data_IF_079232343791
#
_entry.id   IF_079232343791
#
_cell.length_a   1.000
_cell.length_b   1.000
_cell.length_c   1.000
_cell.angle_alpha   90.00
_cell.angle_beta   90.00
_cell.angle_gamma   90.00
#
_symmetry.space_group_name_H-M   'P 1'
#
loop_
_entity.id
_entity.type
_entity.pdbx_description
1 polymer ?
#
# COMPACT_ATOMS: atom_id res chain seq x y z
N UNK A 1 28.02 8.79 12.63
CA UNK A 1 27.81 7.94 11.26
C UNK A 1 26.27 8.24 10.82
N UNK A 2 25.87 8.31 10.17
CA UNK A 2 24.68 8.59 9.62
C UNK A 2 23.73 7.20 8.98
N UNK A 3 22.93 6.77 9.27
CA UNK A 3 22.48 5.43 8.74
C UNK A 3 21.59 5.54 7.74
N UNK A 4 21.16 5.50 6.23
CA UNK A 4 19.83 5.77 5.14
C UNK A 4 20.07 4.12 4.60
N UNK A 5 18.58 4.18 4.63
CA UNK A 5 18.29 2.69 3.61
C UNK A 5 16.94 3.34 2.69
N UNK A 6 16.94 2.71 1.47
CA UNK A 6 16.28 3.22 0.44
C UNK A 6 15.35 2.06 -0.14
N UNK A 7 13.85 1.89 0.06
CA UNK A 7 13.25 0.25 -0.77
C UNK A 7 12.21 1.09 -1.75
N UNK A 8 12.47 0.47 -3.07
CA UNK A 8 11.20 0.46 -4.03
C UNK A 8 10.11 -0.11 -3.28
N UNK A 9 8.94 0.64 -3.54
CA UNK A 9 7.80 0.18 -2.87
C UNK A 9 7.10 -0.21 -4.83
N UNK A 10 6.51 -1.88 -4.18
CA UNK A 10 5.73 -2.34 -5.64
C UNK A 10 4.50 -1.42 -5.73
N UNK A 11 4.06 -1.75 -7.19
CA UNK A 11 3.17 -0.89 -7.66
C UNK A 11 1.82 -0.95 -7.21
N UNK A 12 1.43 -2.12 -6.23
CA UNK A 12 0.15 -2.48 -5.44
C UNK A 12 0.21 -1.68 -4.11
N UNK A 13 1.27 -0.68 -3.77
CA UNK A 13 1.04 -0.06 -2.33
C UNK A 13 0.66 0.93 -2.31
N UNK A 14 -0.23 1.18 -1.31
CA UNK A 14 -0.73 2.78 -0.97
C UNK A 14 -0.20 3.49 -0.39
N UNK A 15 0.37 4.43 -0.85
CA UNK A 15 1.38 5.58 -0.32
C UNK A 15 1.05 6.37 0.26
N UNK A 16 -0.54 6.61 0.53
CA UNK A 16 -1.29 6.98 1.72
C UNK A 16 -1.43 6.80 2.84
N UNK A 17 -1.04 5.45 3.10
CA UNK A 17 -1.51 4.62 4.00
C UNK A 17 -0.55 3.96 4.96
N UNK A 18 1.08 4.85 4.88
CA UNK A 18 2.35 4.63 5.29
C UNK A 18 2.27 5.04 6.64
N UNK A 19 2.57 4.23 7.66
CA UNK A 19 2.38 4.08 9.22
C UNK A 19 3.30 3.98 9.78
N UNK A 20 4.86 4.15 10.93
CA UNK A 20 5.52 3.54 11.58
C UNK A 20 5.72 3.61 12.73
N UNK A 21 6.12 2.91 13.35
CA UNK A 21 6.38 2.75 14.86
C UNK A 21 7.48 2.26 15.32
N UNK A 22 8.35 2.69 16.51
CA UNK A 22 9.53 2.10 16.71
C UNK A 22 9.54 1.74 18.58
N UNK A 23 9.69 0.67 18.63
CA UNK A 23 9.74 0.07 19.97
C UNK A 23 11.01 -0.92 20.20
N UNK A 24 11.40 -1.39 21.33
CA UNK A 24 12.59 -1.93 21.32
C UNK A 24 13.58 -2.12 20.51
N UNK A 25 13.80 -1.20 20.03
CA UNK A 25 15.02 -1.03 19.30
C UNK A 25 14.44 -1.43 17.43
N UNK A 26 13.56 -2.01 17.16
CA UNK A 26 12.80 -2.37 15.86
C UNK A 26 11.93 -0.96 15.32
N UNK A 27 12.53 -0.62 14.11
CA UNK A 27 11.68 0.23 13.46
C UNK A 27 10.88 -0.63 12.48
N UNK A 28 9.49 0.06 12.79
CA UNK A 28 8.41 -1.46 11.91
C UNK A 28 7.29 -0.31 11.30
N UNK A 29 7.75 -0.38 9.54
CA UNK A 29 6.75 0.37 8.40
C UNK A 29 5.69 -0.25 8.09
N UNK A 30 4.57 -0.16 8.15
CA UNK A 30 3.26 -0.50 7.85
C UNK A 30 2.99 0.06 6.56
N UNK A 31 2.19 -0.46 5.56
CA UNK A 31 1.61 0.21 4.28
C UNK A 31 0.49 -0.89 3.62
N UNK A 32 -0.44 -0.10 3.73
CA UNK A 32 -1.83 -1.21 3.15
C UNK A 32 -1.37 -1.86 1.48
N UNK A 33 -2.03 -2.41 1.07
CA UNK A 33 -1.92 -2.42 -0.39
C UNK A 33 -3.46 -1.86 -0.80
N UNK A 34 -2.93 -1.44 -2.03
CA UNK A 34 -4.57 -0.51 -2.96
C UNK A 34 -5.29 -1.17 -2.91
N UNK A 35 -6.39 -1.14 -2.95
CA UNK A 35 -7.89 -1.47 -3.00
C UNK A 35 -7.99 -2.36 -4.52
N UNK A 36 -8.19 -3.56 -4.66
CA UNK A 36 -8.70 -4.24 -6.11
C UNK A 36 -9.96 -3.80 -6.56
N UNK A 37 -10.01 -2.97 -7.59
CA UNK A 37 -11.24 -1.98 -8.41
C UNK A 37 -12.08 -3.55 -8.45
N UNK A 38 -13.09 -3.28 -7.93
CA UNK A 38 -14.46 -4.46 -8.20
C UNK A 38 -15.14 -4.28 -9.92
N UNK A 39 -15.25 -5.93 -10.01
CA UNK A 39 -15.36 -5.98 -11.33
C UNK A 39 -17.21 -5.09 -11.92
N UNK A 40 -16.76 -4.40 -12.64
CA UNK A 40 -17.86 -3.14 -13.21
C UNK A 40 -19.19 -4.08 -13.69
N UNK A 41 -20.38 -4.16 -13.33
CA UNK A 41 -21.27 -5.00 -13.62
C UNK A 41 -21.57 -4.18 -14.69
N UNK A 42 -21.61 -4.92 -15.99
CA UNK A 42 -22.32 -4.32 -17.03
C UNK A 42 -23.89 -4.74 -17.48
N UNK A 43 -25.08 -3.79 -17.47
CA UNK A 43 -26.05 -4.33 -17.89
C UNK A 43 -26.81 -4.53 -18.81
N UNK A 44 -26.88 -5.69 -19.81
CA UNK A 44 -26.95 -5.55 -20.90
C UNK A 44 -28.52 -5.29 -21.14
N UNK A 45 -29.17 -4.24 -21.97
CA UNK A 45 -30.34 -4.12 -22.03
C UNK A 45 -30.68 -4.59 -23.10
N UNK A 46 -31.90 -5.55 -23.63
CA UNK A 46 -31.72 -6.12 -24.75
C UNK A 46 -33.10 -5.59 -25.30
N UNK A 47 -33.32 -4.92 -26.35
CA UNK A 47 -34.74 -4.30 -26.38
C UNK A 47 -35.41 -5.59 -27.49
#
# INVERSE_FOLDING_TARGET
SEFSRRFALPSDVDEESISANFKNGILSINMKKKAVVAPKKIQIMAS
#
